data_IF_879160803335
#
_entry.id   IF_879160803335
#
_cell.length_a   1.000
_cell.length_b   1.000
_cell.length_c   1.000
_cell.angle_alpha   90.00
_cell.angle_beta   90.00
_cell.angle_gamma   90.00
#
_symmetry.space_group_name_H-M   'P 1'
#
loop_
_entity.id
_entity.type
_entity.pdbx_description
1 polymer ?
#
# COMPACT_ATOMS: atom_id res chain seq x y z
N UNK A 1 8.69 13.50 -17.28
CA UNK A 1 10.24 13.15 -16.42
C UNK A 1 10.96 12.81 -17.06
N UNK A 2 12.32 13.47 -16.60
CA UNK A 2 13.39 13.48 -16.82
C UNK A 2 14.19 12.32 -15.82
N UNK A 3 14.60 11.19 -16.47
CA UNK A 3 14.94 10.26 -15.69
C UNK A 3 16.70 10.30 -15.78
N UNK A 4 17.58 10.50 -14.81
CA UNK A 4 18.87 10.01 -14.56
C UNK A 4 19.39 8.90 -15.88
N UNK A 5 20.90 9.18 -16.50
CA UNK A 5 21.33 8.07 -17.45
C UNK A 5 21.80 6.95 -16.79
N UNK A 6 22.16 7.40 -15.19
CA UNK A 6 22.41 6.14 -14.96
C UNK A 6 21.12 5.14 -14.22
N UNK A 7 20.21 5.47 -13.99
CA UNK A 7 18.83 4.64 -13.56
C UNK A 7 18.93 4.49 -14.60
N UNK A 8 18.75 4.66 -15.92
CA UNK A 8 18.14 4.09 -17.39
C UNK A 8 18.52 3.44 -17.66
N UNK A 9 20.25 3.46 -17.59
CA UNK A 9 21.35 2.11 -18.00
C UNK A 9 20.84 0.71 -17.32
N UNK A 10 20.74 0.97 -15.96
CA UNK A 10 20.98 0.15 -15.38
C UNK A 10 19.81 -0.64 -15.04
N UNK A 11 18.36 0.28 -15.04
CA UNK A 11 17.18 -0.41 -15.00
C UNK A 11 17.06 -1.13 -16.07
N UNK A 12 17.56 -0.62 -17.44
CA UNK A 12 17.59 -1.18 -18.86
C UNK A 12 17.77 -2.66 -18.87
N UNK A 13 18.86 -2.47 -18.33
CA UNK A 13 20.14 -4.04 -18.66
C UNK A 13 19.16 -5.34 -17.51
N UNK A 14 18.48 -4.61 -16.40
CA UNK A 14 18.29 -5.51 -15.22
C UNK A 14 16.97 -6.02 -16.07
N UNK A 15 15.60 -5.25 -16.25
CA UNK A 15 14.86 -5.68 -16.45
C UNK A 15 14.02 -6.12 -18.23
N UNK A 16 15.20 -5.32 -18.74
CA UNK A 16 15.07 -5.34 -20.56
C UNK A 16 14.34 -4.71 -20.93
N UNK A 17 13.90 -4.21 -22.15
CA UNK A 17 13.72 -3.25 -23.14
C UNK A 17 12.27 -3.59 -22.68
N UNK A 18 11.44 -4.18 -22.91
CA UNK A 18 9.86 -4.45 -22.71
C UNK A 18 9.29 -3.72 -21.13
N UNK A 19 10.13 -4.63 -20.16
CA UNK A 19 9.79 -4.47 -18.73
C UNK A 19 10.06 -2.65 -18.43
N UNK A 20 11.00 -2.24 -19.07
CA UNK A 20 11.90 -0.97 -18.77
C UNK A 20 10.67 0.08 -19.06
N UNK A 21 10.27 -0.12 -20.40
CA UNK A 21 9.33 0.76 -21.46
C UNK A 21 8.21 1.02 -20.35
N UNK A 22 7.19 -0.29 -19.72
CA UNK A 22 6.35 -0.10 -18.55
C UNK A 22 6.46 0.48 -17.42
N UNK A 23 7.73 0.18 -16.76
CA UNK A 23 8.33 0.90 -15.72
C UNK A 23 8.02 2.42 -16.29
N UNK A 24 8.29 2.82 -17.41
CA UNK A 24 9.02 4.04 -17.19
C UNK A 24 7.30 5.15 -17.58
N UNK A 25 6.59 4.43 -18.08
CA UNK A 25 4.97 4.72 -18.46
C UNK A 25 4.51 4.72 -17.16
N UNK A 26 4.37 3.74 -16.06
CA UNK A 26 3.96 3.84 -14.82
C UNK A 26 4.43 4.87 -14.61
N UNK A 27 5.77 5.43 -14.14
CA UNK A 27 6.72 6.32 -13.59
C UNK A 27 5.61 7.94 -14.18
N UNK A 28 4.92 7.76 -15.52
CA UNK A 28 4.71 9.16 -15.78
C UNK A 28 3.03 9.77 -15.45
N UNK A 29 2.27 8.44 -14.73
CA UNK A 29 1.37 8.39 -14.72
C UNK A 29 1.04 9.24 -12.69
N UNK A 30 -0.11 9.62 -12.32
CA UNK A 30 -0.60 10.08 -10.89
C UNK A 30 -0.07 8.93 -9.83
N UNK A 31 0.47 8.64 -9.09
CA UNK A 31 0.40 7.43 -8.33
C UNK A 31 -1.20 7.57 -7.68
N UNK A 32 -0.81 6.03 -7.73
CA UNK A 32 -2.62 5.55 -7.19
C UNK A 32 -2.60 5.77 -5.85
N UNK A 33 -3.94 6.62 -5.48
CA UNK A 33 -3.99 6.41 -3.84
C UNK A 33 -4.39 5.33 -3.15
N UNK A 34 -4.41 4.81 -2.04
CA UNK A 34 -5.24 3.50 -1.45
C UNK A 34 -4.73 3.78 -0.12
N UNK A 35 -5.61 3.18 0.44
CA UNK A 35 -5.97 2.92 2.02
C UNK A 35 -6.66 1.33 2.40
N UNK A 36 -6.40 1.82 3.94
CA UNK A 36 -5.94 -0.20 4.24
C UNK A 36 -6.94 0.23 5.47
N UNK A 37 -8.25 -0.58 5.70
CA UNK A 37 -9.14 -0.83 6.55
C UNK A 37 -8.49 -1.24 7.58
N UNK A 38 -9.16 -1.09 8.83
CA UNK A 38 -8.69 -2.18 10.07
C UNK A 38 -10.00 -2.79 10.42
N UNK A 39 -9.33 -3.77 10.49
CA UNK A 39 -10.70 -4.87 11.13
C UNK A 39 -11.00 -5.24 12.46
N UNK A 40 -10.24 -4.47 13.14
CA UNK A 40 -10.25 -4.99 14.10
C UNK A 40 -11.09 -3.38 14.86
N UNK A 41 -11.35 -2.63 14.12
CA UNK A 41 -12.39 -1.77 14.38
C UNK A 41 -14.02 -1.35 13.90
N UNK A 42 -13.74 -2.52 12.09
CA UNK A 42 -14.77 -1.92 11.54
C UNK A 42 -14.65 -3.15 10.47
N UNK A 43 -16.19 -3.79 10.33
CA UNK A 43 -16.16 -4.63 9.75
C UNK A 43 -16.98 -4.51 8.13
N UNK A 44 -17.12 -3.61 8.14
CA UNK A 44 -17.91 -2.69 6.78
C UNK A 44 -17.72 -1.42 6.79
N UNK A 45 -16.99 -0.55 5.84
CA UNK A 45 -17.12 0.59 6.08
C UNK A 45 -17.00 0.83 4.45
N UNK A 46 -18.48 1.78 4.40
CA UNK A 46 -18.42 2.23 2.85
C UNK A 46 -17.88 3.85 2.55
N UNK A 47 -16.42 3.13 2.01
CA UNK A 47 -15.73 4.44 1.56
C UNK A 47 -16.38 4.95 -0.15
N UNK A 48 -16.34 6.04 0.41
CA UNK A 48 -16.66 7.23 -0.84
C UNK A 48 -15.28 6.97 -1.76
N UNK A 49 -15.45 7.49 -3.28
CA UNK A 49 -14.34 7.29 -4.30
C UNK A 49 -13.62 5.92 -4.29
N UNK A 50 -14.14 5.16 -3.68
CA UNK A 50 -13.54 3.60 -3.74
C UNK A 50 -13.30 2.70 -5.06
N UNK A 51 -12.63 2.85 -5.81
CA UNK A 51 -12.53 1.70 -7.18
C UNK A 51 -13.16 0.36 -7.12
N UNK A 52 -13.40 0.10 -7.79
CA UNK A 52 -13.60 -1.92 -7.69
C UNK A 52 -12.44 -2.63 -8.09
N UNK A 53 -11.29 -2.18 -8.08
CA UNK A 53 -9.99 -2.52 -7.95
C UNK A 53 -9.15 -2.77 -6.75
N UNK A 54 -8.94 -4.12 -5.89
CA UNK A 54 -8.32 -4.08 -4.99
C UNK A 54 -7.02 -4.28 -5.09
N UNK A 55 -5.84 -4.22 -4.11
CA UNK A 55 -4.43 -4.54 -4.11
C UNK A 55 -4.98 -6.44 -4.26
N UNK A 56 -4.33 -7.15 -5.02
CA UNK A 56 -4.74 -9.09 -5.18
C UNK A 56 -3.34 -9.12 -3.86
N UNK A 57 -2.69 -8.90 -3.73
CA UNK A 57 -2.25 -9.03 -2.08
C UNK A 57 -2.51 -8.65 -1.05
N UNK A 58 -3.60 -8.26 -0.59
CA UNK A 58 -4.24 -7.46 0.62
C UNK A 58 -5.71 -7.09 0.71
N UNK A 59 -6.70 -7.94 1.47
CA UNK A 59 -8.45 -7.80 0.92
C UNK A 59 -8.58 -6.40 1.78
N UNK A 60 -8.17 -6.36 2.64
CA UNK A 60 -7.98 -4.77 3.20
C UNK A 60 -7.71 -3.63 2.49
N UNK A 61 -7.25 -3.78 1.31
CA UNK A 61 -6.62 -2.59 0.46
C UNK A 61 -7.78 -2.14 -0.27
N UNK A 62 -7.65 -0.56 -0.29
CA UNK A 62 -9.07 -0.42 -1.45
C UNK A 62 -8.17 1.07 -2.15
N UNK A 63 -8.08 1.17 -3.61
CA UNK A 63 -7.80 1.90 -4.12
C UNK A 63 -9.24 3.28 -4.51
N UNK A 64 -8.42 4.21 -4.50
CA UNK A 64 -9.38 5.40 -4.81
C UNK A 64 -8.86 6.20 -5.90
N UNK A 65 -9.96 6.58 -6.27
CA UNK A 65 -10.07 7.57 -8.23
C UNK A 65 -9.46 9.09 -7.66
N UNK A 66 -9.27 9.49 -6.45
CA UNK A 66 -8.19 10.62 -5.90
C UNK A 66 -8.35 10.99 -5.05
N UNK A 67 -7.28 11.45 -4.10
CA UNK A 67 -6.72 11.92 -2.85
C UNK A 67 -7.33 12.91 -2.05
N UNK A 68 -8.31 12.08 -0.86
CA UNK A 68 -9.32 13.12 -0.34
C UNK A 68 -8.56 13.26 1.12
N UNK A 69 -9.15 14.64 1.50
CA UNK A 69 -8.46 15.46 2.36
C UNK A 69 -8.95 14.33 3.98
N UNK A 70 -8.03 13.69 3.87
CA UNK A 70 -8.03 12.39 5.34
C UNK A 70 -7.83 13.38 6.54
N UNK A 71 -7.20 14.30 6.75
CA UNK A 71 -7.14 14.86 8.35
C UNK A 71 -8.28 15.81 8.70
N UNK A 72 -9.34 16.02 8.00
CA UNK A 72 -10.90 16.19 7.97
C UNK A 72 -11.84 14.95 8.39
N UNK A 73 -11.14 13.84 8.01
CA UNK A 73 -12.66 12.54 8.22
C UNK A 73 -12.21 11.95 9.40
N UNK A 74 -13.32 11.97 10.55
CA UNK A 74 -13.34 11.78 11.71
C UNK A 74 -12.71 9.88 12.04
N UNK A 75 -12.91 9.04 10.86
CA UNK A 75 -12.88 7.24 10.61
C UNK A 75 -11.21 7.34 10.49
N UNK A 76 -10.39 8.26 9.75
CA UNK A 76 -9.45 8.52 9.78
C UNK A 76 -8.77 8.14 11.69
N UNK A 77 -9.24 9.51 12.34
CA UNK A 77 -8.81 9.40 13.43
C UNK A 77 -9.07 8.81 14.29
N UNK A 78 -10.31 8.23 14.32
CA UNK A 78 -11.11 6.72 14.71
C UNK A 78 -9.63 5.78 14.80
N UNK A 79 -9.44 5.71 14.08
CA UNK A 79 -8.35 4.91 13.46
C UNK A 79 -8.92 3.66 12.76
N UNK A 80 -10.39 4.23 11.67
CA UNK A 80 -10.75 2.81 11.08
C UNK A 80 -10.23 1.98 10.11
N UNK A 81 -9.52 3.13 9.41
CA UNK A 81 -8.63 3.08 8.22
C UNK A 81 -7.35 3.73 8.20
N UNK A 82 -6.59 3.39 7.40
CA UNK A 82 -5.00 4.18 7.20
C UNK A 82 -4.78 4.34 6.09
N UNK A 83 -4.19 5.51 5.49
CA UNK A 83 -3.89 5.77 4.53
C UNK A 83 -2.29 5.56 4.03
N UNK A 84 -2.40 3.98 3.45
CA UNK A 84 -1.35 2.85 2.96
C UNK A 84 -0.88 3.17 1.63
N UNK A 85 0.29 3.38 1.00
CA UNK A 85 0.68 2.73 -0.40
C UNK A 85 0.18 0.99 -0.39
N UNK A 86 -0.01 0.54 -1.65
CA UNK A 86 -0.77 -0.83 -2.02
C UNK A 86 0.33 -1.55 -2.12
N UNK A 87 1.86 -0.93 -2.25
CA UNK A 87 2.58 -2.03 -2.09
C UNK A 87 3.63 -2.04 -0.95
N UNK A 88 3.33 -1.39 0.03
CA UNK A 88 3.59 -1.75 1.66
C UNK A 88 2.30 -2.17 2.07
N UNK A 89 1.48 -2.98 1.64
CA UNK A 89 0.57 -4.10 1.92
C UNK A 89 1.01 -5.43 1.52
N UNK A 90 1.96 -5.64 1.08
CA UNK A 90 2.53 -6.93 0.44
C UNK A 90 2.83 -7.62 1.53
N UNK A 91 3.12 -6.94 2.92
CA UNK A 91 3.55 -7.24 3.93
C UNK A 91 2.97 -8.65 4.33
N UNK A 92 1.87 -8.06 4.50
CA UNK A 92 1.13 -9.38 4.68
C UNK A 92 0.60 -10.93 4.29
N UNK A 93 1.18 -10.60 3.08
CA UNK A 93 1.36 -11.83 2.40
C UNK A 93 2.93 -12.58 3.16
N UNK A 94 3.84 -12.43 3.25
CA UNK A 94 4.80 -12.46 4.34
C UNK A 94 4.39 -12.78 5.32
N UNK A 95 3.77 -12.22 6.15
CA UNK A 95 3.39 -12.36 7.71
C UNK A 95 2.59 -13.58 7.18
N UNK A 96 1.41 -13.84 6.66
CA UNK A 96 0.10 -14.86 6.56
C UNK A 96 1.27 -16.28 6.23
N UNK A 97 2.59 -16.31 5.36
CA UNK A 97 3.02 -17.23 5.20
C UNK A 97 3.82 -17.35 6.16
N UNK A 98 4.60 -16.84 6.83
CA UNK A 98 5.68 -16.97 8.12
C UNK A 98 4.79 -17.02 9.51
N UNK A 99 4.29 -16.44 9.91
CA UNK A 99 3.61 -16.29 11.40
C UNK A 99 2.33 -16.75 11.30
N UNK A 100 2.34 -18.07 11.85
CA UNK A 100 1.47 -19.44 11.66
C UNK A 100 0.86 -19.59 13.41
N UNK A 101 1.59 -18.60 14.58
CA UNK A 101 1.37 -18.85 15.86
C UNK A 101 1.53 -17.54 16.36
N UNK A 102 0.63 -16.83 17.71
CA UNK A 102 1.29 -15.72 18.14
C UNK A 102 2.69 -15.38 18.61
N UNK A 103 3.15 -14.33 18.20
CA UNK A 103 4.56 -13.73 17.84
C UNK A 103 4.88 -12.90 18.65
N UNK A 104 6.05 -12.12 19.10
CA UNK A 104 6.74 -10.98 19.41
C UNK A 104 7.07 -10.38 18.36
N UNK A 105 6.81 -9.62 17.76
CA UNK A 105 7.58 -8.75 16.40
C UNK A 105 8.08 -7.53 17.26
N UNK A 106 9.11 -7.30 16.66
CA UNK A 106 10.12 -5.74 16.44
C UNK A 106 9.84 -5.38 15.19
N UNK A 107 9.09 -4.15 15.13
CA UNK A 107 9.56 -3.38 13.91
C UNK A 107 10.20 -2.22 14.05
N UNK A 108 11.63 -2.28 13.12
CA UNK A 108 12.56 -1.61 13.22
C UNK A 108 12.78 0.08 12.59
N UNK A 109 11.28 0.02 11.78
CA UNK A 109 10.52 0.85 10.66
C UNK A 109 9.37 1.29 11.22
N UNK A 110 9.72 1.48 12.36
CA UNK A 110 7.53 1.35 13.02
C UNK A 110 7.18 3.38 12.60
N UNK A 111 7.98 4.04 12.64
CA UNK A 111 7.03 5.34 12.31
C UNK A 111 7.06 5.61 10.41
N UNK A 112 5.55 6.51 10.16
CA UNK A 112 4.87 6.47 11.01
C UNK A 112 3.59 5.89 11.37
N UNK A 113 3.59 4.34 11.51
CA UNK A 113 2.73 3.09 11.74
C UNK A 113 1.61 2.19 10.74
N UNK A 114 2.72 2.13 9.67
CA UNK A 114 2.08 1.45 8.57
C UNK A 114 2.21 0.44 8.10
N UNK A 115 3.33 0.19 9.07
CA UNK A 115 3.48 -1.60 9.17
C UNK A 115 2.86 -2.51 10.18
N UNK A 116 3.33 -1.78 11.67
CA UNK A 116 3.33 -2.31 12.78
C UNK A 116 1.39 -2.47 12.98
N UNK A 117 0.20 -1.22 13.09
CA UNK A 117 -0.96 -1.94 12.92
C UNK A 117 -1.18 -2.99 11.84
N UNK A 118 -1.02 -2.96 11.05
CA UNK A 118 -1.41 -3.84 9.73
C UNK A 118 -0.38 -5.37 10.20
N UNK A 119 0.39 -5.56 11.08
CA UNK A 119 0.94 -6.78 10.90
C UNK A 119 0.43 -7.06 12.65
N UNK A 120 -0.29 -6.37 12.93
CA UNK A 120 -1.19 -6.48 14.17
C UNK A 120 -2.46 -7.28 14.04
N UNK A 121 -3.16 -6.54 12.63
CA UNK A 121 -4.32 -7.32 12.01
C UNK A 121 -4.55 -8.11 11.56
N UNK A 122 -3.28 -9.18 11.41
CA UNK A 122 -3.50 -10.22 10.10
C UNK A 122 -3.29 -10.99 11.20
#
# INVERSE_FOLDING_TARGET
>A
MNLPASFTEYTRALLGVEEYEKLVSALQQEPPVSIRLNRLKVHRLKVENALSVQPPWSSEGIYLDERLTFTFDPLFHAGCYYVQEASSMFVEQVLRQHVTKPVVMLDHCAAPGGISPHARSV
#
